data_IF_147558942212
#
_entry.id   IF_147558942212
#
_cell.length_a   1.000
_cell.length_b   1.000
_cell.length_c   1.000
_cell.angle_alpha   90.00
_cell.angle_beta   90.00
_cell.angle_gamma   90.00
#
_symmetry.space_group_name_H-M   'P 1'
#
loop_
_entity.id
_entity.type
_entity.pdbx_description
1 polymer ?
#
# COMPACT_ATOMS: atom_id res chain seq x y z
N UNK A 1 -4.16 -19.16 -19.07
CA UNK A 1 -2.66 -19.92 -19.10
C UNK A 1 -1.65 -19.08 -17.93
N UNK A 2 -2.01 -20.14 -17.04
CA UNK A 2 -0.65 -20.44 -16.43
C UNK A 2 -1.26 -21.58 -15.02
N UNK A 3 -1.69 -22.46 -15.28
CA UNK A 3 -2.23 -23.39 -14.40
C UNK A 3 -1.06 -24.33 -13.44
N UNK A 4 0.08 -24.06 -13.62
CA UNK A 4 1.23 -24.57 -13.04
C UNK A 4 2.11 -23.54 -12.32
N UNK A 5 2.21 -23.76 -10.93
CA UNK A 5 3.19 -22.89 -10.44
C UNK A 5 4.57 -23.08 -10.78
N UNK A 6 5.25 -21.62 -10.64
CA UNK A 6 6.82 -21.30 -11.50
C UNK A 6 7.93 -21.96 -10.51
N UNK A 7 7.64 -22.56 -9.36
CA UNK A 7 8.47 -22.85 -8.32
C UNK A 7 8.71 -24.40 -8.32
N UNK A 8 7.14 -25.21 -8.30
CA UNK A 8 6.91 -26.55 -7.67
C UNK A 8 6.44 -27.68 -8.84
N UNK A 9 5.63 -26.50 -10.06
CA UNK A 9 5.46 -27.04 -11.00
C UNK A 9 3.79 -27.65 -11.13
N UNK A 10 3.27 -27.99 -9.64
CA UNK A 10 2.11 -28.49 -9.38
C UNK A 10 1.25 -28.02 -9.95
N UNK A 11 -0.04 -28.96 -10.62
CA UNK A 11 -1.18 -28.52 -11.02
C UNK A 11 -2.02 -27.58 -9.76
N UNK A 12 -2.29 -26.00 -9.82
CA UNK A 12 -3.08 -24.97 -9.51
C UNK A 12 -4.61 -25.10 -9.70
N UNK A 13 -5.55 -25.42 -8.20
CA UNK A 13 -7.38 -25.62 -8.42
C UNK A 13 -7.12 -24.00 -9.01
N UNK A 14 -8.40 -23.89 -9.48
CA UNK A 14 -8.86 -22.82 -10.58
C UNK A 14 -8.75 -21.71 -9.27
N UNK A 15 -8.95 -22.14 -7.98
CA UNK A 15 -9.73 -20.97 -7.14
C UNK A 15 -7.90 -20.82 -6.08
N UNK A 16 -6.98 -21.24 -6.23
CA UNK A 16 -5.72 -20.74 -5.45
C UNK A 16 -5.31 -19.43 -6.10
N UNK A 17 -5.72 -19.05 -5.45
CA UNK A 17 -5.80 -17.28 -5.93
C UNK A 17 -4.47 -16.65 -4.85
N UNK A 18 -3.54 -16.89 -4.13
CA UNK A 18 -2.78 -15.99 -3.68
C UNK A 18 -1.71 -16.44 -3.32
N UNK A 19 -1.60 -18.06 -2.80
CA UNK A 19 -0.92 -18.84 -2.49
C UNK A 19 -0.80 -20.46 -3.10
N UNK A 20 0.46 -21.31 -3.52
CA UNK A 20 0.51 -22.31 -3.79
C UNK A 20 0.46 -23.11 -3.42
N UNK A 21 -0.41 -24.07 -2.92
CA UNK A 21 -0.71 -25.24 -2.06
C UNK A 21 0.20 -26.29 -1.89
N UNK A 22 1.26 -26.46 -2.95
CA UNK A 22 1.89 -27.59 -2.80
C UNK A 22 3.55 -27.01 -2.32
N UNK A 23 3.73 -26.04 -2.63
CA UNK A 23 5.26 -25.48 -1.88
C UNK A 23 4.71 -24.03 -1.20
N UNK A 24 3.49 -23.50 -0.77
CA UNK A 24 3.52 -21.85 -0.13
C UNK A 24 4.39 -21.31 -0.89
N UNK A 25 4.22 -21.20 -2.60
CA UNK A 25 4.69 -19.62 -3.21
C UNK A 25 4.21 -18.84 -3.35
N UNK A 26 4.19 -17.62 -3.19
CA UNK A 26 2.86 -16.35 -3.26
C UNK A 26 3.15 -16.01 -4.47
N UNK A 27 1.59 -16.35 -5.25
CA UNK A 27 1.33 -16.42 -6.56
C UNK A 27 0.45 -14.76 -6.54
N UNK A 28 0.65 -14.46 -5.97
CA UNK A 28 -0.71 -12.70 -6.28
C UNK A 28 -0.06 -12.31 -4.96
N UNK A 29 0.22 -11.18 -4.99
CA UNK A 29 0.08 -9.62 -4.11
C UNK A 29 -0.90 -9.38 -3.52
N UNK A 30 -1.56 -8.90 -2.54
CA UNK A 30 -2.43 -8.55 -2.05
C UNK A 30 -3.24 -7.50 -2.80
N UNK A 31 -4.34 -7.25 -3.27
CA UNK A 31 -4.89 -5.74 -3.75
C UNK A 31 -3.95 -4.49 -2.12
N UNK A 32 -4.87 -4.74 -1.46
CA UNK A 32 -4.76 -4.27 0.10
C UNK A 32 -3.00 -4.09 0.52
N UNK A 33 -2.23 -4.89 0.00
CA UNK A 33 -0.73 -4.17 0.25
C UNK A 33 -0.46 -3.22 -1.06
N UNK A 34 -0.70 -3.52 -2.50
CA UNK A 34 -0.52 -2.50 -3.60
C UNK A 34 -1.26 -0.94 -2.99
N UNK A 35 -2.48 -0.76 -2.47
CA UNK A 35 -3.20 0.30 -2.03
C UNK A 35 -2.43 0.92 -0.92
N UNK A 36 -1.79 0.20 0.09
CA UNK A 36 -0.52 0.49 1.37
C UNK A 36 0.46 1.07 0.93
N UNK A 37 1.16 0.48 -0.19
CA UNK A 37 2.41 1.03 -0.87
C UNK A 37 2.11 2.43 -1.65
N UNK A 38 1.07 2.61 -1.93
CA UNK A 38 0.73 3.73 -2.18
C UNK A 38 0.48 4.96 -1.66
N UNK A 39 -0.09 4.34 -0.45
CA UNK A 39 0.06 5.58 0.60
C UNK A 39 1.66 5.76 1.17
N UNK A 40 2.41 4.85 1.43
CA UNK A 40 3.38 5.34 1.58
C UNK A 40 4.40 6.09 0.44
N UNK A 41 3.95 6.03 -0.44
CA UNK A 41 4.72 6.69 -2.03
C UNK A 41 4.14 8.29 -1.60
N UNK A 42 2.34 8.18 -1.15
CA UNK A 42 2.26 9.40 -1.03
C UNK A 42 2.46 10.42 -0.24
N UNK A 43 2.59 9.60 1.24
CA UNK A 43 3.17 10.05 2.33
C UNK A 43 5.23 10.17 2.13
N UNK A 44 5.59 9.70 1.21
CA UNK A 44 7.04 10.30 0.84
C UNK A 44 7.11 11.45 0.59
N UNK A 45 6.33 11.88 -0.91
CA UNK A 45 5.81 12.91 -1.02
C UNK A 45 5.25 14.02 -0.22
N UNK A 46 4.51 13.86 0.74
CA UNK A 46 4.51 14.58 1.57
C UNK A 46 5.42 15.13 2.29
N UNK A 47 6.36 14.50 2.64
CA UNK A 47 7.38 14.80 3.09
C UNK A 47 8.57 15.66 2.22
N UNK A 48 8.57 15.19 1.14
CA UNK A 48 9.55 15.83 0.13
C UNK A 48 8.85 17.14 0.02
N UNK A 49 7.66 17.68 0.04
CA UNK A 49 7.31 18.81 -0.37
C UNK A 49 7.00 19.71 1.06
N UNK A 50 7.17 18.92 1.84
CA UNK A 50 7.41 19.53 3.42
C UNK A 50 9.27 20.54 3.62
N UNK A 51 10.14 19.39 2.77
CA UNK A 51 11.36 19.87 3.35
C UNK A 51 11.56 21.00 2.19
N UNK A 52 11.20 20.98 0.75
CA UNK A 52 10.71 21.80 0.29
C UNK A 52 10.44 23.20 0.07
N UNK A 53 9.73 23.42 1.38
CA UNK A 53 8.25 24.31 1.43
C UNK A 53 6.99 23.90 0.30
N UNK A 54 6.20 23.88 1.34
CA UNK A 54 4.83 23.98 0.40
C UNK A 54 4.21 24.92 -0.32
N UNK A 55 5.15 25.98 -0.30
CA UNK A 55 4.33 27.35 -0.91
C UNK A 55 5.08 27.30 -1.71
N UNK A 56 6.22 26.30 -2.34
CA UNK A 56 6.75 26.63 -3.79
C UNK A 56 5.84 25.19 -4.83
N UNK A 57 4.93 24.52 -3.86
CA UNK A 57 3.94 22.97 -4.94
C UNK A 57 2.83 23.87 -4.55
N UNK A 58 2.45 24.42 -4.08
CA UNK A 58 0.73 24.41 -3.63
C UNK A 58 0.82 25.84 -3.77
N UNK A 59 0.71 26.80 -5.17
CA UNK A 59 0.53 27.62 -5.72
C UNK A 59 -0.40 28.61 -5.04
N UNK A 60 -0.53 29.64 -4.10
CA UNK A 60 -1.70 30.68 -4.23
C UNK A 60 -2.80 31.32 -5.36
N UNK A 61 -2.93 30.19 -6.30
CA UNK A 61 -3.22 30.70 -7.67
C UNK A 61 -5.09 30.80 -7.67
N UNK A 62 -5.51 30.52 -6.21
CA UNK A 62 -6.65 30.94 -6.68
C UNK A 62 -7.41 29.67 -6.90
N UNK A 63 -7.03 28.55 -6.93
CA UNK A 63 -8.07 27.16 -7.71
C UNK A 63 -8.64 26.27 -6.25
N UNK A 64 -7.41 26.71 -5.19
CA UNK A 64 -7.74 26.49 -4.36
C UNK A 64 -7.99 27.32 -3.36
N UNK A 65 -9.35 26.87 -2.11
CA UNK A 65 -9.56 28.63 -1.11
C UNK A 65 -8.92 28.92 0.22
N UNK A 66 -8.38 29.85 0.42
CA UNK A 66 -7.29 29.71 1.06
C UNK A 66 -7.61 29.45 2.42
N UNK A 67 -8.77 29.07 2.98
CA UNK A 67 -8.77 28.35 4.10
C UNK A 67 -8.29 27.40 4.38
N UNK A 68 -9.17 26.47 3.12
CA UNK A 68 -8.40 25.06 3.10
C UNK A 68 -6.72 24.49 2.81
N UNK A 69 -5.88 25.86 2.17
CA UNK A 69 -4.31 26.08 2.30
C UNK A 69 -3.97 26.03 3.61
N UNK A 70 -4.40 27.23 4.28
CA UNK A 70 -3.99 27.43 5.40
C UNK A 70 -4.18 26.01 6.56
N UNK A 71 -5.13 25.74 6.54
CA UNK A 71 -5.64 24.43 7.49
C UNK A 71 -5.27 23.07 6.96
N UNK A 72 -4.93 22.96 5.75
CA UNK A 72 -3.60 21.82 5.14
C UNK A 72 -2.10 22.30 6.34
N UNK A 73 -1.45 23.49 5.93
CA UNK A 73 -0.58 23.82 6.34
C UNK A 73 -0.53 23.57 8.13
N UNK A 74 -1.41 23.80 8.77
CA UNK A 74 -1.51 23.56 10.01
C UNK A 74 -1.72 22.25 10.87
N UNK A 75 -1.94 21.87 9.55
CA UNK A 75 -2.70 20.18 10.64
C UNK A 75 -1.18 19.20 9.10
N UNK A 76 -0.38 19.82 8.16
CA UNK A 76 0.28 19.21 7.80
C UNK A 76 1.55 18.31 8.29
N UNK A 77 2.00 18.09 9.16
CA UNK A 77 2.24 16.93 10.28
C UNK A 77 1.06 15.58 10.76
N UNK A 78 0.28 16.21 10.71
CA UNK A 78 -0.56 15.08 10.87
C UNK A 78 -1.01 14.52 9.51
N UNK A 79 -1.31 15.16 8.50
CA UNK A 79 -1.49 14.24 7.07
C UNK A 79 -0.45 13.40 6.76
N UNK A 80 1.42 13.83 7.12
CA UNK A 80 2.39 12.80 6.89
C UNK A 80 2.23 11.66 8.17
N UNK A 81 1.79 11.96 9.34
CA UNK A 81 1.39 10.86 10.38
C UNK A 81 0.56 9.58 9.28
N UNK A 82 -0.76 10.72 9.22
CA UNK A 82 -1.61 9.53 8.74
C UNK A 82 -1.67 8.75 7.36
N UNK A 83 -1.19 9.51 6.23
CA UNK A 83 -0.54 8.81 5.48
C UNK A 83 0.22 7.92 5.78
N UNK A 84 1.67 7.88 5.98
CA UNK A 84 2.32 6.61 6.32
C UNK A 84 1.53 5.39 7.50
N UNK A 85 1.03 5.97 8.65
CA UNK A 85 0.22 5.52 9.50
C UNK A 85 -0.50 4.08 8.71
N UNK A 86 -1.25 4.69 7.80
CA UNK A 86 -2.38 3.91 6.97
C UNK A 86 -1.58 3.39 5.70
N UNK A 87 -0.37 3.65 5.72
CA UNK A 87 0.36 2.85 4.40
C UNK A 87 0.97 1.41 5.11
N UNK A 88 1.52 2.00 5.74
CA UNK A 88 1.92 0.94 6.95
C UNK A 88 1.00 0.16 7.95
N UNK A 89 -0.08 0.28 7.99
CA UNK A 89 -1.29 -0.34 8.79
C UNK A 89 -1.60 -1.38 7.30
N UNK A 90 -1.68 -0.73 6.52
CA UNK A 90 -2.68 -1.70 5.03
C UNK A 90 -1.33 -2.89 4.33
N UNK A 91 -0.11 -2.44 4.54
CA UNK A 91 1.12 -3.40 4.29
C UNK A 91 0.76 -4.68 5.59
N UNK A 92 1.37 -4.25 6.72
CA UNK A 92 1.37 -5.35 7.41
C UNK A 92 -0.01 -5.88 7.42
N UNK A 93 -1.96 -5.71 7.63
CA UNK A 93 -2.80 -6.19 7.29
C UNK A 93 -2.69 -7.05 5.82
N UNK A 94 -2.39 -6.91 4.89
CA UNK A 94 -2.14 -7.60 3.45
C UNK A 94 -1.01 -8.64 3.80
N UNK A 95 0.47 -8.64 4.12
CA UNK A 95 1.25 -9.44 5.32
C UNK A 95 0.69 -10.52 6.26
N UNK A 96 -0.48 -9.72 6.91
CA UNK A 96 -0.87 -11.03 7.62
C UNK A 96 -1.70 -12.07 7.15
N UNK A 97 -3.03 -11.33 5.97
CA UNK A 97 -3.59 -12.27 5.33
C UNK A 97 -2.80 -13.13 4.51
N UNK A 98 -1.49 -12.61 3.86
CA UNK A 98 -0.66 -13.76 3.08
C UNK A 98 -0.03 -14.96 4.34
N UNK A 99 0.19 -14.55 5.65
CA UNK A 99 0.25 -15.27 6.39
C UNK A 99 -0.71 -16.45 7.06
N UNK A 100 -2.25 -15.82 6.90
CA UNK A 100 -2.95 -16.80 7.46
C UNK A 100 -3.25 -17.48 6.39
N UNK A 101 -3.02 -17.57 5.31
CA UNK A 101 -3.42 -18.38 3.97
C UNK A 101 -2.48 -19.33 3.68
N UNK A 102 -1.40 -18.89 3.83
CA UNK A 102 0.62 -19.86 4.19
C UNK A 102 -0.11 -20.88 5.22
N UNK A 103 -0.59 -20.73 6.38
CA UNK A 103 -1.26 -21.14 7.17
C UNK A 103 -1.90 -22.38 6.93
N UNK A 104 -3.25 -22.16 6.21
CA UNK A 104 -4.08 -22.97 5.85
C UNK A 104 -3.33 -23.83 5.03
N UNK A 105 -2.36 -23.93 4.07
CA UNK A 105 -2.01 -24.39 2.99
C UNK A 105 -1.41 -25.61 3.89
N UNK A 106 -0.40 -25.34 5.13
CA UNK A 106 0.77 -26.42 5.66
C UNK A 106 0.38 -27.09 6.67
N UNK A 107 -1.89 -27.35 6.63
CA UNK A 107 -2.36 -28.19 7.43
C UNK A 107 -2.84 -29.26 6.82
#
# INVERSE_FOLDING_TARGET
MASRCPECYAELPEDALWVCPGCGYTLRTPRVSKIGILFLVLGLVTVIVYVVGPTLVIPRNGWIPFDLVDYLYLNWSLLVILTFGLGLFLVAAGAWKVRAERAKVLV
#
